data_IF_986196054535
#
_entry.id   IF_986196054535
#
_cell.length_a   1.000
_cell.length_b   1.000
_cell.length_c   1.000
_cell.angle_alpha   90.00
_cell.angle_beta   90.00
_cell.angle_gamma   90.00
#
_symmetry.space_group_name_H-M   'P 1'
#
loop_
_entity.id
_entity.type
_entity.pdbx_description
1 polymer ?
#
# COMPACT_ATOMS: atom_id res chain seq x y z
N UNK A 1 7.17 -6.08 -11.20
CA UNK A 1 6.27 -7.10 -10.62
C UNK A 1 7.36 -6.61 -8.96
N UNK A 2 7.14 -6.26 -8.12
CA UNK A 2 7.78 -6.53 -6.79
C UNK A 2 6.59 -6.82 -5.70
N UNK A 3 7.76 -8.04 -4.95
CA UNK A 3 6.62 -8.32 -3.65
C UNK A 3 7.15 -7.53 -2.50
N UNK A 4 6.64 -7.31 -1.99
CA UNK A 4 6.27 -6.20 -0.48
C UNK A 4 6.62 -7.42 0.91
N UNK A 5 7.72 -7.34 0.64
CA UNK A 5 8.40 -8.08 2.20
C UNK A 5 9.20 -7.73 3.16
N UNK A 6 8.43 -7.22 4.63
CA UNK A 6 7.27 -7.05 4.88
C UNK A 6 6.34 -6.43 4.12
N UNK A 7 4.78 -7.00 3.85
CA UNK A 7 4.00 -5.56 3.74
C UNK A 7 3.36 -4.41 4.43
N UNK A 8 3.64 -3.34 3.51
CA UNK A 8 3.45 -2.16 3.53
C UNK A 8 1.68 -1.79 4.07
N UNK A 9 1.81 -1.36 5.64
CA UNK A 9 0.18 -0.82 6.32
C UNK A 9 -0.12 0.02 5.30
N UNK A 10 -1.21 0.48 4.76
CA UNK A 10 -1.57 1.88 3.47
C UNK A 10 -3.15 1.67 3.93
N UNK A 11 -3.65 2.89 3.93
CA UNK A 11 -4.71 3.36 3.98
C UNK A 11 -5.40 3.54 2.09
N UNK A 12 -6.87 2.93 2.30
CA UNK A 12 -7.49 2.86 0.64
C UNK A 12 -8.61 3.42 1.03
N UNK A 13 -9.17 3.47 -0.28
CA UNK A 13 -10.71 4.07 -0.13
C UNK A 13 -11.63 2.90 0.57
N UNK A 14 -11.34 1.77 1.02
CA UNK A 14 -12.05 0.79 1.35
C UNK A 14 -11.67 0.54 2.97
N UNK A 15 -10.29 1.62 3.35
CA UNK A 15 -10.21 1.43 5.03
C UNK A 15 -8.68 0.81 4.79
N UNK A 16 -8.26 0.48 6.14
CA UNK A 16 -6.71 0.10 6.15
C UNK A 16 -6.66 -1.15 5.43
N UNK A 17 -5.16 -1.36 5.16
CA UNK A 17 -4.86 -2.81 4.47
C UNK A 17 -3.85 -2.71 4.12
N UNK A 18 -3.25 -4.10 3.86
CA UNK A 18 -1.59 -4.31 4.04
C UNK A 18 -1.29 -4.32 2.14
N UNK A 19 -0.25 -3.40 1.78
CA UNK A 19 -0.09 -4.23 0.33
C UNK A 19 1.51 -4.89 0.25
N UNK A 20 1.00 -6.31 -0.47
CA UNK A 20 1.70 -6.99 -0.75
C UNK A 20 2.53 -7.04 -2.20
N UNK A 21 2.00 -6.42 -3.08
CA UNK A 21 2.68 -6.58 -4.38
C UNK A 21 2.92 -4.86 -4.82
N UNK A 22 3.77 -4.44 -5.50
CA UNK A 22 3.66 -3.55 -6.17
C UNK A 22 4.09 -4.28 -7.81
N UNK A 23 3.02 -3.11 -8.61
CA UNK A 23 3.04 -3.55 -9.98
C UNK A 23 3.45 -2.19 -10.82
N UNK A 24 4.30 -2.31 -11.16
CA UNK A 24 4.98 -1.20 -12.43
C UNK A 24 5.02 -1.28 -14.05
N UNK A 25 4.07 -0.84 -14.40
CA UNK A 25 3.93 -1.78 -16.10
C UNK A 25 4.66 -0.69 -17.11
N UNK A 26 5.98 0.43 -16.31
CA UNK A 26 6.49 1.62 -16.73
C UNK A 26 6.38 3.07 -16.41
N UNK A 27 7.12 3.86 -17.16
CA UNK A 27 7.05 4.91 -16.51
C UNK A 27 5.48 6.03 -17.26
N UNK A 28 5.14 5.93 -18.07
CA UNK A 28 3.56 5.45 -18.75
C UNK A 28 2.46 5.67 -18.10
N UNK A 29 2.65 4.50 -17.01
CA UNK A 29 1.53 3.74 -15.97
C UNK A 29 1.50 4.49 -14.88
N UNK A 30 0.29 4.24 -13.86
CA UNK A 30 0.32 4.25 -12.67
C UNK A 30 0.61 2.95 -12.06
N UNK A 31 1.52 3.22 -10.93
CA UNK A 31 1.58 1.64 -10.05
C UNK A 31 0.47 1.42 -9.53
N UNK A 32 0.20 0.00 -9.57
CA UNK A 32 -0.36 -0.99 -9.03
C UNK A 32 -0.48 -1.31 -7.68
N UNK A 33 -1.02 -1.18 -6.55
CA UNK A 33 -0.85 -1.77 -5.13
C UNK A 33 -2.07 -3.02 -5.19
N UNK A 34 -1.54 -4.08 -4.97
CA UNK A 34 -2.09 -5.12 -4.99
C UNK A 34 -1.90 -5.31 -3.34
N UNK A 35 -3.40 -5.13 -2.52
CA UNK A 35 -3.42 -5.26 -0.87
C UNK A 35 -4.65 -6.34 -0.85
N UNK A 36 -4.11 -6.96 0.21
CA UNK A 36 -4.94 -7.40 1.27
C UNK A 36 -5.90 -6.61 2.29
N UNK A 37 -7.35 -6.63 2.59
CA UNK A 37 -7.67 -5.62 3.65
C UNK A 37 -7.89 -6.57 4.53
N UNK A 38 -8.64 -5.57 5.54
CA UNK A 38 -8.72 -5.94 6.98
C UNK A 38 -9.70 -7.35 6.96
N UNK A 39 -10.89 -6.98 5.49
CA UNK A 39 -11.93 -8.14 5.78
C UNK A 39 -11.63 -9.14 4.93
N UNK A 40 -10.16 -9.45 4.95
CA UNK A 40 -9.44 -10.24 3.59
C UNK A 40 -9.69 -10.35 2.60
N UNK A 41 -10.30 -9.58 1.68
CA UNK A 41 -10.50 -9.04 0.24
C UNK A 41 -9.37 -8.61 -0.22
N UNK A 42 -8.76 -8.72 -1.45
CA UNK A 42 -7.55 -8.78 -1.75
C UNK A 42 -8.22 -7.66 -3.31
N UNK A 43 -8.01 -6.26 -2.92
CA UNK A 43 -7.73 -5.51 -3.87
C UNK A 43 -7.16 -4.81 -4.32
N UNK A 44 -6.90 -4.16 -5.97
CA UNK A 44 -5.56 -3.97 -6.20
C UNK A 44 -6.00 -2.27 -6.93
N UNK A 45 -5.17 -1.22 -6.36
CA UNK A 45 -5.18 0.24 -6.13
C UNK A 45 -4.62 0.90 -7.21
N UNK A 46 -5.06 1.85 -7.33
CA UNK A 46 -3.59 3.07 -8.32
C UNK A 46 -3.17 3.75 -7.26
N UNK A 47 -2.12 4.14 -7.64
CA UNK A 47 -1.22 4.73 -6.88
C UNK A 47 -1.51 5.84 -6.21
N UNK A 48 -2.17 6.59 -6.94
CA UNK A 48 -3.49 7.81 -6.24
C UNK A 48 -4.31 7.57 -5.38
N UNK A 49 -4.77 6.12 -5.03
CA UNK A 49 -5.72 5.98 -3.94
C UNK A 49 -4.81 5.40 -2.83
N UNK A 50 -3.73 5.18 -3.09
CA UNK A 50 -2.74 4.78 -1.69
C UNK A 50 -2.21 5.76 -0.58
N UNK A 51 -2.39 5.38 0.79
CA UNK A 51 -2.02 6.57 1.33
C UNK A 51 -1.41 5.85 2.28
N UNK A 52 -0.26 6.02 3.04
CA UNK A 52 0.26 5.64 4.25
C UNK A 52 -0.63 5.76 5.73
N UNK A 53 -0.40 4.33 6.32
CA UNK A 53 -1.26 4.71 7.40
C UNK A 53 -0.66 6.02 9.04
N UNK A 54 -1.65 6.22 9.38
CA UNK A 54 -1.39 7.73 9.69
C UNK A 54 -0.58 7.41 11.18
N UNK A 55 -0.77 6.22 11.70
CA UNK A 55 0.40 5.55 12.57
C UNK A 55 1.71 4.68 12.56
N UNK A 56 1.83 4.84 11.22
CA UNK A 56 2.95 4.08 11.00
C UNK A 56 4.18 5.03 10.94
N UNK A 57 5.04 4.31 11.58
CA UNK A 57 6.43 5.21 12.13
C UNK A 57 7.52 4.50 11.01
N UNK A 58 7.59 5.88 10.52
CA UNK A 58 9.15 5.58 8.99
C UNK A 58 9.76 6.12 9.88
N UNK A 59 10.80 4.98 10.83
CA UNK A 59 11.96 5.70 11.20
C UNK A 59 11.64 6.98 12.39
N UNK A 60 10.88 6.73 12.30
CA UNK A 60 10.45 7.42 13.35
C UNK A 60 10.34 8.51 14.25
N UNK A 61 10.02 8.75 13.89
CA UNK A 61 9.61 9.37 13.72
C UNK A 61 8.79 10.15 14.26
N UNK A 62 8.67 9.97 15.17
CA UNK A 62 8.01 10.37 15.52
C UNK A 62 7.90 11.25 16.26
N UNK A 63 8.62 11.33 16.64
CA UNK A 63 8.53 10.83 17.28
C UNK A 63 8.56 11.83 17.63
N UNK A 64 9.05 11.67 18.01
CA UNK A 64 9.00 12.01 18.46
C UNK A 64 9.12 12.42 18.65
#
# INVERSE_FOLDING_TARGET
>A
MIQLNPPIPVKTPNGEALAHVLIDYGAEYDLLWVCFEISGECWTWRNQDIRPQTNITFGRQKEK
#
